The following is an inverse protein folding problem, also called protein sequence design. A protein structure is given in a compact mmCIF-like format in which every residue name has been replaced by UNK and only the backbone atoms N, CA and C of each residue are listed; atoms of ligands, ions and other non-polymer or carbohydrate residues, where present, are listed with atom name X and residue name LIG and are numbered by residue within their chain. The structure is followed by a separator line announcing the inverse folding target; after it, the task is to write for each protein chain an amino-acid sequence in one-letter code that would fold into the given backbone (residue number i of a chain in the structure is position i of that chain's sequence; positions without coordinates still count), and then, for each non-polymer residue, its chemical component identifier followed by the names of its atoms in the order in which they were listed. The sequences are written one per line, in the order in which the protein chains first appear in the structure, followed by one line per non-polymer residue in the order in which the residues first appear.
data_IF_626116901473
#
_entry.id   IF_626116901473
#
_cell.length_a   1.000
_cell.length_b   1.000
_cell.length_c   1.000
_cell.angle_alpha   90.00
_cell.angle_beta   90.00
_cell.angle_gamma   90.00
#
_symmetry.space_group_name_H-M   'P 1'
#
loop_
_entity.id
_entity.type
_entity.pdbx_description
1 polymer ?
#
# COMPACT_ATOMS: atom_id res chain seq x y z
N UNK A 1 17.88 9.41 -15.83
CA UNK A 1 16.58 10.13 -16.29
C UNK A 1 15.72 8.81 -16.93
N UNK A 2 14.62 9.07 -15.65
CA UNK A 2 13.99 7.47 -15.81
C UNK A 2 13.43 7.32 -17.30
N UNK A 3 13.39 6.19 -17.55
CA UNK A 3 12.53 5.45 -18.44
C UNK A 3 11.94 4.67 -18.11
N UNK A 4 11.47 4.43 -16.60
CA UNK A 4 10.39 4.09 -15.92
C UNK A 4 9.41 4.62 -14.76
N UNK A 5 8.24 5.25 -15.68
CA UNK A 5 7.58 6.25 -15.21
C UNK A 5 6.03 5.48 -15.40
N UNK A 6 5.35 5.33 -14.31
CA UNK A 6 4.20 4.70 -14.36
C UNK A 6 2.76 6.26 -14.23
N UNK A 7 1.99 5.93 -14.96
CA UNK A 7 0.97 6.92 -15.14
C UNK A 7 -0.23 6.10 -14.22
N UNK A 8 -1.52 6.64 -13.80
CA UNK A 8 -2.75 6.09 -13.62
C UNK A 8 -3.07 5.15 -14.84
N UNK A 9 -2.74 5.46 -15.90
CA UNK A 9 -3.43 4.90 -17.19
C UNK A 9 -2.62 3.97 -17.52
N UNK A 10 -1.71 3.26 -16.77
CA UNK A 10 -0.42 2.35 -16.66
C UNK A 10 -1.76 1.04 -16.18
N UNK A 11 -1.84 1.60 -14.60
CA UNK A 11 -2.82 0.62 -13.80
C UNK A 11 -4.08 0.40 -13.79
N UNK A 12 -4.91 1.38 -13.94
CA UNK A 12 -6.17 1.11 -13.90
C UNK A 12 -6.92 0.18 -14.83
N UNK A 13 -8.22 -0.10 -14.55
CA UNK A 13 -9.31 -1.21 -14.93
C UNK A 13 -9.07 -0.59 -16.91
N UNK A 14 -9.31 -1.49 -17.56
CA UNK A 14 -9.73 -1.02 -19.09
C UNK A 14 -10.65 -0.65 -18.85
N UNK A 15 -11.81 0.55 -19.56
CA UNK A 15 -12.97 0.75 -19.75
C UNK A 15 -13.36 2.19 -18.75
N UNK A 16 -14.24 2.59 -19.27
CA UNK A 16 -14.86 4.01 -18.09
C UNK A 16 -15.04 3.74 -16.69
N UNK A 17 -14.82 4.43 -15.95
CA UNK A 17 -15.19 4.43 -14.69
C UNK A 17 -16.85 4.35 -14.63
N UNK A 18 -17.00 2.92 -13.37
CA UNK A 18 -18.34 2.82 -12.70
C UNK A 18 -19.61 3.84 -12.53
N UNK A 19 -19.84 4.40 -13.39
CA UNK A 19 -20.62 5.44 -12.90
C UNK A 19 -22.02 5.50 -12.04
N UNK A 20 -21.97 4.14 -12.27
CA UNK A 20 -23.38 3.28 -11.50
C UNK A 20 -22.84 2.64 -10.20
N UNK A 21 -22.20 2.80 -10.09
CA UNK A 21 -21.59 1.61 -8.76
C UNK A 21 -21.91 2.56 -7.28
N UNK A 22 -22.95 1.66 -6.43
CA UNK A 22 -23.50 2.08 -5.54
C UNK A 22 -22.14 2.58 -4.07
N UNK A 23 -20.57 1.94 -4.46
CA UNK A 23 -20.04 2.49 -3.34
C UNK A 23 -18.94 2.88 -4.12
N UNK A 24 -18.14 3.66 -3.44
CA UNK A 24 -16.45 4.05 -4.36
C UNK A 24 -15.38 4.00 -2.95
N UNK A 25 -14.42 3.15 -4.12
CA UNK A 25 -13.10 2.89 -2.97
C UNK A 25 -12.04 4.24 -3.59
N UNK A 26 -11.48 4.78 -2.49
CA UNK A 26 -10.27 5.47 -2.21
C UNK A 26 -8.85 4.58 -2.29
N UNK A 27 -8.42 4.63 -3.71
CA UNK A 27 -7.13 3.64 -3.74
C UNK A 27 -5.95 4.51 -3.39
N UNK A 28 -5.40 4.39 -2.23
CA UNK A 28 -3.86 5.25 -2.17
C UNK A 28 -2.68 4.28 -2.46
N UNK A 29 -1.52 4.97 -3.32
CA UNK A 29 -0.67 4.05 -3.73
C UNK A 29 0.68 5.03 -4.38
N UNK A 30 1.43 4.34 -4.26
CA UNK A 30 2.46 4.92 -5.15
C UNK A 30 3.35 4.39 -6.31
N UNK A 31 3.05 5.27 -7.27
CA UNK A 31 3.79 4.61 -8.94
C UNK A 31 4.84 5.07 -8.93
N UNK A 32 5.79 5.90 -8.22
CA UNK A 32 6.80 6.23 -8.80
C UNK A 32 8.01 6.43 -7.97
N UNK A 33 8.74 5.54 -7.27
CA UNK A 33 9.88 5.42 -6.24
C UNK A 33 10.91 6.41 -6.75
N UNK A 34 11.60 7.03 -5.60
CA UNK A 34 13.24 7.78 -6.22
C UNK A 34 13.71 6.06 -6.19
N UNK A 35 14.72 6.65 -7.55
CA UNK A 35 15.58 5.71 -7.67
C UNK A 35 14.96 4.22 -8.12
N UNK A 36 13.81 4.45 -9.02
CA UNK A 36 12.84 3.35 -9.33
C UNK A 36 13.74 2.66 -10.60
N UNK A 37 13.66 1.44 -10.42
CA UNK A 37 14.79 0.60 -11.47
C UNK A 37 13.15 -0.02 -12.29
N UNK A 38 14.03 -1.24 -13.45
CA UNK A 38 12.91 -1.84 -13.81
C UNK A 38 12.10 -2.66 -12.66
N UNK A 39 12.38 -3.27 -12.36
CA UNK A 39 12.05 -4.52 -11.13
C UNK A 39 10.93 -3.77 -10.57
N UNK A 40 11.52 -2.77 -9.86
CA UNK A 40 10.55 -2.04 -8.76
C UNK A 40 9.32 -1.71 -9.78
N UNK A 41 9.65 -0.98 -10.62
CA UNK A 41 8.89 -0.33 -12.23
C UNK A 41 7.89 -1.58 -12.39
N UNK A 42 7.81 -2.63 -12.66
CA UNK A 42 7.12 -3.71 -12.43
C UNK A 42 6.43 -4.35 -12.12
N UNK A 43 7.06 -4.56 -10.64
CA UNK A 43 6.46 -4.62 -9.07
C UNK A 43 4.92 -3.65 -9.20
N UNK A 44 5.30 -2.34 -9.14
CA UNK A 44 4.82 -1.25 -8.68
C UNK A 44 3.22 -1.80 -9.90
N UNK A 45 3.71 -1.64 -11.19
CA UNK A 45 2.88 -1.96 -12.00
C UNK A 45 1.90 -3.03 -11.60
N UNK A 46 2.49 -4.13 -11.33
CA UNK A 46 1.72 -5.35 -11.24
C UNK A 46 0.43 -5.27 -10.10
N UNK A 47 1.38 -5.35 -9.05
CA UNK A 47 0.67 -5.14 -7.60
C UNK A 47 -0.76 -3.68 -7.85
N UNK A 48 -0.21 -2.84 -8.25
CA UNK A 48 -0.87 -1.66 -8.42
C UNK A 48 -2.23 -2.03 -9.15
N UNK A 49 -2.00 -2.53 -10.08
CA UNK A 49 -2.98 -3.00 -11.47
C UNK A 49 -3.95 -4.19 -10.97
N UNK A 50 -3.64 -5.46 -10.05
CA UNK A 50 -4.20 -6.16 -9.74
C UNK A 50 -4.94 -5.86 -8.78
N UNK A 51 -4.38 -5.20 -7.50
CA UNK A 51 -5.54 -4.34 -6.21
C UNK A 51 -6.50 -3.66 -7.41
N UNK A 52 -5.97 -2.73 -8.22
CA UNK A 52 -7.51 -1.94 -8.65
C UNK A 52 -8.44 -3.17 -9.82
N UNK A 53 -7.86 -3.66 -10.20
CA UNK A 53 -8.55 -5.02 -10.87
C UNK A 53 -9.70 -5.42 -10.27
N UNK A 54 -9.12 -6.19 -9.12
CA UNK A 54 -10.14 -6.88 -8.00
C UNK A 54 -11.21 -6.11 -7.71
N UNK A 55 -10.57 -4.92 -7.05
CA UNK A 55 -11.74 -3.64 -6.54
C UNK A 55 -12.67 -3.63 -7.79
N UNK A 56 -12.60 -3.56 -8.95
CA UNK A 56 -13.23 -3.07 -9.79
C UNK A 56 -14.11 -3.87 -10.45
N UNK A 57 -13.54 -5.67 -9.92
CA UNK A 57 -14.71 -6.77 -10.35
C UNK A 57 -15.49 -7.15 -9.39
N UNK A 58 -14.84 -6.49 -8.08
CA UNK A 58 -15.78 -6.46 -6.70
C UNK A 58 -17.05 -5.59 -6.81
N UNK A 59 -17.71 -4.82 -7.81
CA UNK A 59 -18.23 -3.93 -8.79
C UNK A 59 -17.85 -2.66 -7.75
N UNK A 60 -16.64 -2.05 -7.18
CA UNK A 60 -16.77 -0.62 -6.95
C UNK A 60 -16.63 0.26 -7.80
N UNK A 61 -16.51 1.50 -7.74
CA UNK A 61 -16.21 2.51 -8.27
C UNK A 61 -14.85 2.85 -7.48
N UNK A 62 -13.89 3.62 -8.73
CA UNK A 62 -12.24 3.34 -8.13
C UNK A 62 -12.19 5.05 -7.78
N UNK A 63 -11.21 5.79 -6.96
CA UNK A 63 -11.14 6.86 -6.83
C UNK A 63 -9.95 6.45 -6.59
N UNK A 64 -8.05 6.39 -7.51
CA UNK A 64 -7.27 6.11 -7.56
C UNK A 64 -6.61 7.36 -7.40
N UNK A 65 -5.83 7.39 -6.25
CA UNK A 65 -4.74 8.69 -5.48
C UNK A 65 -3.52 8.21 -5.57
N UNK A 66 -2.33 8.67 -6.70
CA UNK A 66 -1.00 8.59 -6.65
C UNK A 66 -0.42 9.56 -6.09
N UNK A 67 -0.11 9.00 -4.87
CA UNK A 67 0.76 10.10 -3.41
C UNK A 67 2.05 10.47 -4.10
N UNK A 68 2.67 10.11 -5.15
CA UNK A 68 4.02 10.38 -5.65
C UNK A 68 3.65 11.78 -6.42
N UNK A 69 2.73 12.16 -7.14
CA UNK A 69 2.15 12.80 -8.24
C UNK A 69 2.65 14.40 -7.18
N UNK A 70 3.69 14.94 -8.30
CA UNK A 70 3.41 16.84 -7.64
C UNK A 70 1.92 17.54 -7.49
N UNK A 71 0.79 17.11 -7.85
CA UNK A 71 -0.02 17.58 -7.07
C UNK A 71 -0.78 17.19 -5.59
N UNK A 72 -1.00 18.34 -4.86
CA UNK A 72 -1.55 17.40 -3.89
C UNK A 72 -3.22 16.87 -3.48
N UNK A 73 -2.91 15.73 -2.82
CA UNK A 73 -4.15 15.08 -2.90
C UNK A 73 -5.57 15.39 -2.60
N UNK A 74 -6.73 15.19 -2.93
CA UNK A 74 -7.93 15.93 -2.55
C UNK A 74 -8.33 14.92 -1.39
N UNK A 75 -8.03 15.41 -0.38
CA UNK A 75 -8.55 14.97 0.94
C UNK A 75 -9.75 15.07 1.30
N UNK A 76 -10.28 15.64 0.94
CA UNK A 76 -12.20 15.53 0.89
C UNK A 76 -12.91 14.91 0.45
N UNK A 77 -12.27 14.15 -1.01
CA UNK A 77 -12.90 13.39 -1.78
C UNK A 77 -12.19 12.56 -1.35
N UNK A 78 -11.22 12.32 -0.99
CA UNK A 78 -10.74 10.78 -0.31
C UNK A 78 -11.64 10.45 1.13
N UNK A 79 -11.66 11.14 2.11
CA UNK A 79 -12.48 11.19 3.18
C UNK A 79 -14.33 10.90 2.49
N UNK A 80 -14.45 11.53 1.36
CA UNK A 80 -16.00 11.38 1.12
C UNK A 80 -16.12 10.17 0.11
N UNK A 81 -15.26 8.80 0.20
CA UNK A 81 -15.50 7.71 -0.45
C UNK A 81 -15.87 6.90 1.00
N UNK A 82 -16.33 5.80 0.51
CA UNK A 82 -16.91 4.75 1.15
C UNK A 82 -16.21 3.91 1.73
N UNK A 83 -15.19 3.47 1.03
CA UNK A 83 -13.98 3.03 2.09
C UNK A 83 -12.76 3.70 1.39
N UNK A 84 -11.59 3.20 2.10
CA UNK A 84 -10.28 3.41 1.09
C UNK A 84 -9.36 2.02 1.95
N UNK A 85 -8.19 1.96 0.81
CA UNK A 85 -7.56 1.16 0.55
C UNK A 85 -6.37 1.94 0.01
N UNK A 86 -5.16 1.51 1.44
CA UNK A 86 -3.94 2.01 1.28
C UNK A 86 -2.74 0.59 0.94
N UNK A 87 -2.19 0.83 0.07
CA UNK A 87 -1.70 -0.24 -1.07
C UNK A 87 0.07 -0.15 -0.55
N UNK A 88 0.74 -0.76 -1.17
CA UNK A 88 1.81 -1.34 -0.55
C UNK A 88 2.92 -0.29 -1.10
N UNK A 89 4.16 0.05 -1.14
CA UNK A 89 5.38 0.60 -2.08
C UNK A 89 6.45 0.80 -1.58
N UNK A 90 7.61 1.47 -1.46
CA UNK A 90 9.10 1.93 -1.25
C UNK A 90 8.95 1.69 0.63
N UNK A 91 9.93 1.67 1.26
CA UNK A 91 9.81 1.59 2.67
C UNK A 91 9.81 3.11 3.06
N UNK A 92 9.11 2.59 4.32
CA UNK A 92 8.93 3.77 5.63
C UNK A 92 9.82 4.73 5.85
N UNK A 93 9.82 6.03 5.63
CA UNK A 93 11.16 7.01 6.23
C UNK A 93 11.25 7.16 7.57
N UNK A 94 12.79 6.34 8.54
CA UNK A 94 12.32 5.83 9.41
C UNK A 94 12.58 6.92 10.64
N UNK A 95 12.89 8.53 10.33
CA UNK A 95 12.45 9.32 11.21
C UNK A 95 10.52 9.50 11.54
N UNK A 96 9.78 8.62 10.83
CA UNK A 96 8.16 8.62 11.11
C UNK A 96 8.18 8.09 12.11
N UNK A 97 9.00 6.66 12.66
CA UNK A 97 8.68 6.14 13.70
C UNK A 97 9.82 5.58 14.78
N UNK A 98 10.56 6.78 14.69
CA UNK A 98 12.04 6.98 15.36
C UNK A 98 12.92 6.47 15.39
N UNK A 99 13.36 5.84 14.23
CA UNK A 99 14.31 5.53 13.87
C UNK A 99 15.11 6.60 13.40
N UNK A 100 16.28 6.91 13.34
CA UNK A 100 17.53 8.22 13.10
C UNK A 100 18.86 7.37 12.55
N UNK A 101 19.21 5.96 12.21
CA UNK A 101 20.03 5.01 11.69
C UNK A 101 20.30 4.80 10.24
N UNK A 102 21.25 4.78 9.80
CA UNK A 102 21.55 4.33 8.22
C UNK A 102 20.63 2.76 8.63
N UNK A 103 20.13 2.38 7.47
CA UNK A 103 18.87 1.21 7.32
C UNK A 103 19.83 0.84 5.95
N UNK A 104 20.36 -0.70 6.30
CA UNK A 104 21.27 -1.18 5.10
C UNK A 104 20.29 -0.97 3.37
N UNK A 105 19.03 -2.03 4.01
CA UNK A 105 18.65 -2.20 2.70
C UNK A 105 17.57 -1.71 2.07
N UNK A 106 17.16 -0.49 2.43
CA UNK A 106 16.27 1.05 2.59
C UNK A 106 16.14 0.99 1.19
N UNK A 107 14.93 0.74 0.65
CA UNK A 107 14.79 1.45 -0.64
C UNK A 107 13.31 2.36 -1.10
N UNK A 108 13.45 2.96 -1.83
CA UNK A 108 12.31 3.83 -2.51
C UNK A 108 11.31 4.71 -1.36
N UNK A 109 12.36 5.10 -0.38
CA UNK A 109 11.93 6.12 0.55
C UNK A 109 11.42 7.46 0.00
N UNK A 110 9.94 8.24 0.38
CA UNK A 110 9.65 9.37 -0.44
C UNK A 110 8.63 10.03 0.70
N UNK A 111 9.87 10.53 1.72
CA UNK A 111 8.94 11.59 2.92
C UNK A 111 7.61 12.18 2.69
N UNK A 112 7.71 12.89 1.38
CA UNK A 112 6.24 13.21 0.86
C UNK A 112 5.31 11.94 0.51
N UNK A 113 5.47 11.06 -0.17
CA UNK A 113 4.29 10.43 0.36
C UNK A 113 4.04 9.26 1.75
N UNK A 114 4.88 9.39 2.14
CA UNK A 114 4.56 9.27 3.71
C UNK A 114 3.61 9.95 4.42
N UNK A 115 4.09 11.34 4.35
CA UNK A 115 3.11 12.84 5.20
C UNK A 115 1.78 12.28 4.50
N UNK A 116 1.68 12.26 2.94
CA UNK A 116 0.52 12.26 2.46
C UNK A 116 -0.20 11.15 3.11
N UNK A 117 -0.16 9.98 2.86
CA UNK A 117 -0.49 8.38 3.07
C UNK A 117 -0.36 8.61 4.91
N UNK A 118 0.29 9.27 5.92
CA UNK A 118 -0.13 8.99 6.93
C UNK A 118 -0.96 10.30 7.40
N UNK A 119 -1.48 11.38 6.48
CA UNK A 119 -2.54 11.90 6.93
C UNK A 119 -3.82 11.02 6.64
N UNK A 120 -3.67 10.47 5.41
CA UNK A 120 -5.07 9.72 4.94
C UNK A 120 -5.61 8.64 5.94
N UNK A 121 -4.25 8.12 6.70
CA UNK A 121 -4.53 7.21 7.46
C UNK A 121 -4.91 7.41 8.75
N UNK A 122 -4.41 8.60 9.20
CA UNK A 122 -5.02 9.61 10.64
C UNK A 122 -6.14 10.34 10.77
N UNK A 123 -6.93 10.57 9.71
CA UNK A 123 -7.93 11.04 9.43
C UNK A 123 -9.32 10.08 9.15
N UNK A 124 -9.07 9.22 8.47
CA UNK A 124 -9.52 7.67 8.02
C UNK A 124 -9.86 6.87 9.62
N UNK A 125 -8.71 6.94 10.53
CA UNK A 125 -8.69 6.48 11.85
C UNK A 125 -9.85 7.49 12.62
N UNK A 126 -9.53 8.85 12.84
CA UNK A 126 -10.18 10.10 13.51
C UNK A 126 -11.79 9.53 13.23
N UNK A 127 -12.14 9.50 11.84
CA UNK A 127 -13.71 9.44 11.50
C UNK A 127 -13.83 7.83 11.73
N UNK A 128 -13.51 7.08 11.95
CA UNK A 128 -13.85 5.49 12.37
C UNK A 128 -14.04 4.75 10.66
N UNK A 129 -13.44 5.50 9.61
CA UNK A 129 -13.81 5.15 8.72
C UNK A 129 -13.48 3.46 8.05
N UNK A 130 -14.00 3.21 7.09
CA UNK A 130 -13.94 1.40 6.13
C UNK A 130 -12.16 1.93 5.91
N UNK A 131 -11.31 1.00 6.41
CA UNK A 131 -9.94 1.18 6.04
C UNK A 131 -9.25 -0.13 5.94
N UNK A 132 -8.74 -0.51 4.54
CA UNK A 132 -7.66 -1.44 4.33
C UNK A 132 -5.61 -1.09 4.01
N UNK A 133 -5.26 -1.53 5.25
CA UNK A 133 -4.18 -0.97 4.89
C UNK A 133 -3.25 -2.22 4.47
N UNK A 134 -2.32 -2.66 3.42
CA UNK A 134 -1.49 -3.92 2.65
C UNK A 134 -0.44 -3.52 2.67
N UNK A 135 0.39 -4.59 2.90
CA UNK A 135 2.01 -3.95 3.05
C UNK A 135 2.51 -2.99 3.44
N UNK A 136 3.33 -2.27 2.78
CA UNK A 136 3.56 -0.42 3.40
C UNK A 136 2.18 -0.18 4.01
N UNK A 137 1.27 0.03 3.39
CA UNK A 137 0.11 0.66 4.06
C UNK A 137 -0.12 0.28 5.28
N UNK A 138 -0.28 -1.38 5.76
CA UNK A 138 -0.05 -1.60 6.98
C UNK A 138 0.94 -1.30 8.14
N UNK A 139 2.34 -0.77 7.57
CA UNK A 139 3.00 -0.29 8.48
C UNK A 139 2.39 1.01 9.10
N UNK A 140 2.87 2.00 7.34
CA UNK A 140 2.02 3.19 7.71
C UNK A 140 0.75 3.37 8.97
N UNK A 141 -0.12 2.21 9.03
CA UNK A 141 -1.29 2.33 10.10
C UNK A 141 -0.60 2.20 11.26
N UNK A 142 0.13 1.04 11.24
CA UNK A 142 1.13 0.75 12.59
C UNK A 142 1.74 2.43 13.27
N UNK A 143 2.39 2.82 12.50
CA UNK A 143 3.08 4.30 12.87
C UNK A 143 2.02 5.03 13.30
N UNK A 144 1.25 5.34 12.43
CA UNK A 144 -0.18 6.28 12.39
C UNK A 144 -0.76 6.14 13.91
N UNK A 145 -0.81 4.33 14.43
CA UNK A 145 -1.05 4.40 15.56
C UNK A 145 -0.58 4.43 16.69
N UNK A 146 1.25 5.14 16.63
CA UNK A 146 2.27 5.13 17.77
C UNK A 146 3.14 3.81 17.85
N UNK A 147 2.48 3.24 16.83
CA UNK A 147 3.71 1.87 16.54
C UNK A 147 5.19 1.95 16.31
N UNK A 148 5.24 1.24 16.32
CA UNK A 148 7.17 1.10 15.50
C UNK A 148 7.65 0.53 14.63
N UNK A 149 8.52 0.41 14.06
CA UNK A 149 8.57 -1.26 12.51
C UNK A 149 10.41 -1.16 13.04
N UNK A 150 10.83 -2.55 12.50
CA UNK A 150 12.02 -3.31 12.94
C UNK A 150 12.63 -2.16 11.48
N UNK A 151 13.60 -1.68 11.83
CA UNK A 151 14.38 -0.62 10.53
C UNK A 151 14.70 -1.75 9.10
N UNK A 152 15.30 -2.95 9.55
CA UNK A 152 15.78 -3.91 8.82
C UNK A 152 15.65 -5.19 9.81
N UNK A 153 15.45 -6.57 8.38
CA UNK A 153 15.65 -7.96 8.74
C UNK A 153 16.41 -8.22 8.28
N UNK A 154 16.96 -8.97 9.29
CA UNK A 154 18.23 -9.66 9.42
C UNK A 154 18.32 -10.71 9.99
N UNK A 155 18.79 -11.86 9.44
CA UNK A 155 19.05 -11.84 8.25
C UNK A 155 17.79 -12.11 7.27
N UNK A 156 17.85 -10.89 6.22
CA UNK A 156 17.15 -10.65 5.08
C UNK A 156 16.41 -11.68 4.27
N UNK A 157 17.06 -12.74 3.53
CA UNK A 157 17.05 -13.91 3.04
C UNK A 157 16.05 -15.04 3.67
N UNK A 158 15.57 -15.00 4.73
CA UNK A 158 14.92 -15.84 5.15
C UNK A 158 12.96 -14.77 5.15
N UNK A 159 13.16 -13.86 4.89
CA UNK A 159 12.04 -13.05 4.54
C UNK A 159 12.01 -12.48 3.08
N UNK A 160 12.84 -12.86 2.06
CA UNK A 160 12.81 -12.63 0.65
C UNK A 160 13.89 -13.18 0.18
N UNK A 161 13.13 -13.88 -1.55
CA UNK A 161 14.22 -14.57 -2.41
C UNK A 161 15.17 -14.06 -2.58
N UNK A 162 16.88 -14.95 -2.98
CA UNK A 162 17.81 -14.67 -3.70
C UNK A 162 17.62 -14.92 -4.68
N UNK A 163 18.88 -14.00 -5.50
CA UNK A 163 18.77 -14.07 -7.13
C UNK A 163 18.62 -15.22 -7.63
N UNK A 164 17.59 -15.34 -8.55
CA UNK A 164 16.89 -15.73 -9.25
C UNK A 164 15.81 -16.94 -8.61
N UNK A 165 15.64 -16.51 -7.13
CA UNK A 165 14.46 -16.99 -6.19
C UNK A 165 13.00 -16.02 -6.72
N UNK A 166 12.14 -16.48 -6.31
CA UNK A 166 10.65 -15.75 -5.85
C UNK A 166 10.99 -14.54 -4.92
N UNK A 167 10.35 -12.94 -5.36
CA UNK A 167 10.48 -12.30 -4.56
C UNK A 167 10.24 -12.67 -3.03
N UNK A 168 9.08 -13.18 -2.78
CA UNK A 168 8.29 -13.46 -2.08
C UNK A 168 7.97 -14.57 -1.30
N UNK A 169 8.14 -15.47 -0.34
CA UNK A 169 8.21 -16.48 0.08
C UNK A 169 6.49 -16.99 1.05
N UNK A 170 6.03 -17.58 0.77
CA UNK A 170 4.84 -18.69 1.44
C UNK A 170 5.18 -18.53 2.77
N UNK A 171 4.61 -17.82 3.50
CA UNK A 171 4.41 -17.79 5.25
C UNK A 171 3.34 -18.33 5.63
N UNK A 172 3.18 -19.16 6.32
CA UNK A 172 1.93 -19.68 7.77
C UNK A 172 2.01 -18.21 8.61
N UNK A 173 0.82 -18.09 8.58
CA UNK A 173 0.55 -16.73 9.12
C UNK A 173 -0.63 -17.39 10.71
N UNK A 174 -0.39 -17.28 11.55
CA UNK A 174 -1.21 -17.53 12.90
C UNK A 174 -2.25 -17.18 13.03
N UNK A 175 -3.73 -17.15 12.99
CA UNK A 175 -5.04 -16.31 13.19
C UNK A 175 -5.19 -17.10 14.49
N UNK A 176 -4.98 -15.36 15.53
CA UNK A 176 -5.75 -15.51 16.92
C UNK A 176 -6.89 -15.77 16.69
N UNK A 177 -7.81 -16.69 17.40
CA UNK A 177 -8.79 -17.17 17.46
C UNK A 177 -9.75 -16.11 17.92
N UNK A 178 -11.10 -16.36 17.69
CA UNK A 178 -11.99 -14.69 18.12
C UNK A 178 -11.86 -13.60 17.74
N UNK A 179 -10.71 -13.61 16.96
CA UNK A 179 -10.16 -12.41 15.99
C UNK A 179 -11.28 -11.75 15.04
N UNK A 180 -11.38 -10.75 14.21
CA UNK A 180 -12.43 -9.95 13.17
C UNK A 180 -11.64 -10.80 11.95
N UNK A 181 -9.99 -11.15 12.04
CA UNK A 181 -9.57 -11.55 10.78
C UNK A 181 -9.52 -13.63 10.82
N UNK A 182 -9.37 -13.72 12.07
CA UNK A 182 -9.91 -15.23 12.01
C UNK A 182 -11.03 -15.75 11.48
N UNK A 183 -12.69 -14.91 12.20
CA UNK A 183 -13.76 -15.17 11.26
C UNK A 183 -13.78 -14.83 9.87
N UNK A 184 -12.88 -14.31 9.30
CA UNK A 184 -13.12 -13.99 7.65
C UNK A 184 -12.98 -15.26 7.34
N UNK A 185 -11.91 -15.98 7.80
CA UNK A 185 -11.12 -17.18 7.49
C UNK A 185 -11.27 -18.66 8.53
N UNK A 186 -12.82 -18.79 8.78
CA UNK A 186 -13.61 -19.54 9.43
C UNK A 186 -12.64 -21.57 9.23
N UNK A 187 -11.90 -21.66 8.00
CA UNK A 187 -11.73 -23.02 7.42
C UNK A 187 -10.09 -23.09 7.36
N UNK A 188 -9.30 -22.49 8.12
CA UNK A 188 -8.17 -22.59 7.66
C UNK A 188 -7.29 -23.46 8.68
N UNK A 189 -7.85 -24.32 9.21
CA UNK A 189 -6.68 -25.09 9.88
C UNK A 189 -6.26 -26.60 8.81
N UNK A 190 -5.67 -25.92 7.80
CA UNK A 190 -5.29 -26.33 6.98
C UNK A 190 -3.87 -25.63 6.00
#
# INVERSE_FOLDING_TARGET
MTEYLLTPADVLPAGPPRADADVEIAVIGQLNLPDQTEETYGLLKRFTAVALQTIDEAGARIRFVDVTDDAEPDYAAIRAADAIVVLGGGDVEGARYGHHGEVPNEYGVDPRSDERQLRVIGEAIDDDAALLAICRGSQLLNVASGGTLIPDLDPSDLHRGGPGEPMFHDEEVLLEPGTRVAAIYPDRDR
#
